data_IF_403765142043
#
_entry.id   IF_403765142043
#
_cell.length_a   1.000
_cell.length_b   1.000
_cell.length_c   1.000
_cell.angle_alpha   90.00
_cell.angle_beta   90.00
_cell.angle_gamma   90.00
#
_symmetry.space_group_name_H-M   'P 1'
#
loop_
_entity.id
_entity.type
_entity.pdbx_description
1 polymer ?
#
# COMPACT_ATOMS: atom_id res chain seq x y z
N UNK A 1 -3.18 2.39 -12.54
CA UNK A 1 -2.83 1.49 -13.15
C UNK A 1 -1.91 1.80 -14.13
N UNK A 2 -1.41 2.79 -14.76
CA UNK A 2 -0.44 3.36 -15.28
C UNK A 2 0.77 3.25 -14.92
N UNK A 3 0.61 4.29 -13.93
CA UNK A 3 1.46 4.65 -13.06
C UNK A 3 2.45 3.23 -12.40
N UNK A 4 1.85 2.37 -11.99
CA UNK A 4 2.43 1.48 -11.58
C UNK A 4 3.07 0.89 -12.26
N UNK A 5 2.31 0.31 -13.64
CA UNK A 5 3.16 -0.58 -14.66
C UNK A 5 4.63 0.21 -15.02
N UNK A 6 4.68 1.49 -15.28
CA UNK A 6 6.15 2.26 -15.30
C UNK A 6 6.92 2.64 -14.30
N UNK A 7 6.45 2.12 -13.26
CA UNK A 7 7.40 2.12 -11.64
C UNK A 7 7.84 0.55 -11.52
N UNK A 8 7.27 -0.18 -12.16
CA UNK A 8 7.38 -1.82 -11.84
C UNK A 8 8.62 -2.05 -13.08
N UNK A 9 8.69 -1.27 -14.11
CA UNK A 9 9.38 -1.49 -15.37
C UNK A 9 10.26 -0.92 -15.67
N UNK A 10 10.46 0.35 -14.52
CA UNK A 10 11.88 1.00 -14.59
C UNK A 10 12.89 0.21 -13.57
N UNK A 11 12.30 -0.88 -12.53
CA UNK A 11 13.36 -1.77 -11.78
C UNK A 11 13.75 -2.65 -12.74
N UNK A 12 13.49 -2.99 -13.67
CA UNK A 12 14.12 -4.15 -14.69
C UNK A 12 15.70 -3.20 -15.53
N UNK A 13 15.53 -2.20 -15.62
CA UNK A 13 16.60 -1.74 -16.34
C UNK A 13 17.58 -1.98 -15.65
N UNK A 14 18.85 -1.68 -16.13
CA UNK A 14 20.33 -2.16 -15.41
C UNK A 14 20.53 -1.29 -14.41
N UNK A 15 20.69 -1.80 -13.10
CA UNK A 15 21.25 -1.06 -11.76
C UNK A 15 20.06 -0.41 -11.57
N UNK A 16 18.82 -0.53 -11.89
CA UNK A 16 18.25 0.05 -11.14
C UNK A 16 17.22 -0.55 -10.24
N UNK A 17 17.06 -2.08 -9.82
CA UNK A 17 16.51 -2.72 -9.15
C UNK A 17 16.66 -2.37 -7.56
N UNK A 18 16.62 -1.51 -7.20
CA UNK A 18 16.58 -1.07 -5.41
C UNK A 18 15.72 -2.08 -4.80
N UNK A 19 15.18 -3.06 -4.92
CA UNK A 19 14.76 -4.08 -4.30
C UNK A 19 15.10 -5.70 -4.35
N UNK A 20 16.35 -5.58 -4.98
CA UNK A 20 17.60 -6.72 -5.35
C UNK A 20 17.84 -7.48 -4.39
N UNK A 21 18.17 -6.94 -2.86
CA UNK A 21 18.26 -7.78 -1.33
C UNK A 21 16.95 -8.30 -1.16
N UNK A 22 15.73 -7.61 -1.15
CA UNK A 22 14.85 -8.46 -1.02
C UNK A 22 14.37 -9.90 -1.08
N UNK A 23 14.32 -10.59 -0.23
CA UNK A 23 13.29 -12.20 -0.53
C UNK A 23 12.03 -11.88 -1.34
N UNK A 24 11.58 -12.95 -1.91
CA UNK A 24 10.96 -13.30 -3.05
C UNK A 24 9.42 -13.06 -2.52
N UNK A 25 9.55 -13.37 -1.17
CA UNK A 25 8.08 -13.26 -0.11
C UNK A 25 8.28 -11.66 0.44
N UNK A 26 8.91 -11.02 0.52
CA UNK A 26 8.87 -9.59 0.66
C UNK A 26 8.60 -8.67 -0.10
N UNK A 27 9.11 -9.39 -1.74
CA UNK A 27 9.08 -8.73 -2.88
C UNK A 27 7.29 -8.62 -2.92
N UNK A 28 6.83 -9.98 -2.82
CA UNK A 28 5.71 -9.89 -3.30
C UNK A 28 4.71 -9.12 -1.98
N UNK A 29 5.10 -9.15 -0.96
CA UNK A 29 4.73 -8.53 0.06
C UNK A 29 4.18 -6.94 -0.35
N UNK A 30 5.68 -6.09 -0.83
CA UNK A 30 5.72 -4.67 -1.14
C UNK A 30 4.98 -4.23 -2.33
N UNK A 31 5.19 -5.73 -3.34
CA UNK A 31 4.20 -5.72 -4.73
C UNK A 31 2.67 -4.87 -3.93
N UNK A 32 2.38 -5.96 -3.44
CA UNK A 32 0.82 -5.65 -3.06
C UNK A 32 0.32 -4.35 -2.59
N UNK A 33 1.38 -4.13 -1.40
CA UNK A 33 0.75 -3.03 -0.69
C UNK A 33 0.98 -1.00 -1.70
N UNK A 34 1.98 -1.69 -2.89
CA UNK A 34 2.31 -0.29 -3.40
C UNK A 34 1.33 -0.43 -4.59
N UNK A 35 0.93 -1.50 -5.16
CA UNK A 35 -0.67 -1.54 -5.69
C UNK A 35 -1.68 -1.18 -5.73
N UNK A 36 -1.82 -1.62 -3.95
CA UNK A 36 -3.13 -1.03 -3.45
C UNK A 36 -3.12 0.03 -2.66
N UNK A 37 -1.55 1.09 -2.07
CA UNK A 37 -1.87 2.34 -2.02
C UNK A 37 -1.96 3.24 -3.26
N UNK A 38 -1.01 3.26 -4.24
CA UNK A 38 -1.33 3.66 -5.28
C UNK A 38 -2.83 3.63 -6.31
N UNK A 39 -3.69 2.58 -6.06
CA UNK A 39 -4.95 2.75 -6.54
C UNK A 39 -5.68 3.57 -5.76
N UNK A 40 -5.41 3.36 -4.56
CA UNK A 40 -6.24 4.17 -3.11
C UNK A 40 -5.94 5.61 -3.97
N UNK A 41 -4.70 6.34 -4.61
CA UNK A 41 -4.72 7.64 -4.70
C UNK A 41 -6.06 7.74 -5.97
N UNK A 42 -6.63 6.95 -6.60
CA UNK A 42 -8.00 7.36 -7.78
C UNK A 42 -9.07 7.61 -7.02
N UNK A 43 -9.34 9.44 -7.43
CA UNK A 43 -10.40 9.99 -6.42
C UNK A 43 -11.65 9.63 -6.93
N UNK A 44 -12.09 8.35 -7.64
CA UNK A 44 -13.19 7.78 -7.42
C UNK A 44 -13.38 6.97 -6.45
N UNK A 45 -12.66 6.60 -6.08
CA UNK A 45 -12.95 5.48 -4.32
C UNK A 45 -12.60 6.70 -3.33
N UNK A 46 -12.24 7.57 -3.36
CA UNK A 46 -12.29 8.60 -2.26
C UNK A 46 -13.47 8.54 -0.97
N UNK A 47 -14.36 8.13 -1.54
CA UNK A 47 -15.74 8.80 -0.83
C UNK A 47 -15.85 6.80 -0.29
N UNK A 48 -15.28 5.80 -0.89
CA UNK A 48 -15.68 4.63 -0.02
C UNK A 48 -14.67 4.56 1.20
N UNK A 49 -13.28 4.76 0.50
CA UNK A 49 -12.25 5.02 1.37
C UNK A 49 -12.41 5.92 3.06
N UNK A 50 -12.87 6.94 2.49
CA UNK A 50 -13.66 8.00 3.89
C UNK A 50 -14.68 6.88 4.53
N UNK A 51 -15.45 6.25 4.10
CA UNK A 51 -16.43 5.49 4.57
C UNK A 51 -15.68 4.44 5.44
N UNK A 52 -14.67 3.37 4.94
CA UNK A 52 -14.11 2.41 5.90
C UNK A 52 -13.08 3.42 6.77
N UNK A 53 -12.42 4.27 6.60
CA UNK A 53 -11.93 5.21 7.79
C UNK A 53 -12.78 5.83 8.79
N UNK A 54 -14.20 5.99 8.61
CA UNK A 54 -15.06 6.63 9.26
C UNK A 54 -15.53 5.48 10.53
N UNK A 55 -15.76 4.47 9.84
CA UNK A 55 -16.32 2.90 10.49
C UNK A 55 -15.11 2.38 11.32
N UNK A 56 -13.75 2.44 10.78
CA UNK A 56 -12.76 2.13 11.60
C UNK A 56 -12.77 2.96 12.84
N UNK A 57 -12.21 4.39 12.70
CA UNK A 57 -12.39 5.07 13.82
C UNK A 57 -13.49 5.20 14.66
N UNK A 58 -14.71 4.77 14.23
CA UNK A 58 -15.90 4.48 15.47
C UNK A 58 -15.95 2.96 15.82
N UNK A 59 -15.11 2.00 15.33
CA UNK A 59 -14.88 0.43 15.62
C UNK A 59 -13.48 0.25 16.59
N UNK A 60 -12.61 1.49 17.00
CA UNK A 60 -11.32 1.16 17.00
C UNK A 60 -10.73 0.43 18.60
N UNK A 61 -10.08 -0.34 18.48
CA UNK A 61 -10.20 -0.48 19.44
C UNK A 61 -8.38 -0.17 19.97
N UNK A 62 -7.90 0.67 21.03
CA UNK A 62 -6.64 0.72 21.67
C UNK A 62 -6.54 0.26 22.59
N UNK A 63 -5.07 0.30 22.80
CA UNK A 63 -4.48 -1.01 23.98
C UNK A 63 -4.05 0.25 25.16
N UNK A 64 -3.71 -0.53 26.25
CA UNK A 64 -3.29 0.30 27.53
C UNK A 64 -2.62 1.12 27.15
N UNK A 65 -1.08 0.64 26.57
CA UNK A 65 -0.03 1.48 25.88
C UNK A 65 -0.84 2.39 24.89
N UNK A 66 -2.03 2.90 24.53
CA UNK A 66 -2.34 4.30 23.69
C UNK A 66 -2.26 3.41 22.05
N UNK A 67 -1.47 2.29 21.75
CA UNK A 67 -1.44 1.62 20.12
C UNK A 67 -2.53 1.34 19.63
N UNK A 68 -3.05 1.19 18.36
CA UNK A 68 -4.40 0.94 17.57
C UNK A 68 -4.01 0.11 16.89
N UNK A 69 -5.15 -1.12 18.13
CA UNK A 69 -5.38 -2.10 17.22
C UNK A 69 -5.98 -2.38 15.85
N UNK A 70 -6.13 -2.56 15.16
CA UNK A 70 -6.52 -2.61 13.86
C UNK A 70 -6.92 -4.39 13.66
#
# INVERSE_FOLDING_TARGET
>A
NHHLAVGFKLLQERNCDIFQNLSRRQRQALRQMVIDMVLATDMSKHMSLLADLKTMVETKKVTSSGGLLL
#
